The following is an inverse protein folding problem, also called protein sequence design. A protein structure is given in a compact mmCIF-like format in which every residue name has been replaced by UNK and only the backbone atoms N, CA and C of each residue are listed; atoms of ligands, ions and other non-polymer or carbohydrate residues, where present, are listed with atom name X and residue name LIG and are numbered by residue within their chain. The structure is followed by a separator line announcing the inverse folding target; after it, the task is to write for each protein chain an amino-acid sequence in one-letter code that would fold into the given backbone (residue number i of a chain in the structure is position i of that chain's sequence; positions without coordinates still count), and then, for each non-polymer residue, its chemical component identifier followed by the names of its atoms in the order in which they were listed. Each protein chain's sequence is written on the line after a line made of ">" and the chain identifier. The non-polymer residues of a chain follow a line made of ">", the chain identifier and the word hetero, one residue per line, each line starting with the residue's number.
data_IF_605085896853
#
_entry.id   IF_605085896853
#
_cell.length_a   1.000
_cell.length_b   1.000
_cell.length_c   1.000
_cell.angle_alpha   90.00
_cell.angle_beta   90.00
_cell.angle_gamma   90.00
#
_symmetry.space_group_name_H-M   'P 1'
#
loop_
_entity.id
_entity.type
_entity.pdbx_description
1 polymer ?
#
# COMPACT_ATOMS: atom_id res chain seq x y z
N UNK A 1 -11.41 5.56 -1.79
CA UNK A 1 -9.55 5.48 -2.17
C UNK A 1 -9.36 4.41 -1.71
N UNK A 2 -8.05 3.17 -2.26
CA UNK A 2 -7.60 2.34 -1.93
C UNK A 2 -6.69 2.11 -0.43
N UNK A 3 -7.03 1.20 0.28
CA UNK A 3 -6.90 1.25 1.52
C UNK A 3 -5.68 0.40 2.19
N UNK A 4 -4.70 0.82 2.74
CA UNK A 4 -3.29 0.33 2.29
C UNK A 4 -2.88 0.34 4.00
N UNK A 5 -2.35 -0.70 4.14
CA UNK A 5 -1.26 -1.15 5.20
C UNK A 5 0.34 -1.18 4.95
N UNK A 6 0.94 -0.44 5.46
CA UNK A 6 2.75 -0.38 4.63
C UNK A 6 3.03 -0.45 6.32
N UNK A 7 4.11 -1.28 6.05
CA UNK A 7 5.32 -1.56 7.31
C UNK A 7 6.53 -1.27 7.09
N UNK A 8 7.33 -0.47 8.12
CA UNK A 8 8.51 0.13 7.40
C UNK A 8 9.71 -1.20 7.69
N UNK A 9 10.19 -1.24 6.28
CA UNK A 9 11.00 -2.48 6.05
C UNK A 9 12.14 -2.44 6.59
N UNK A 10 12.57 -1.20 7.35
CA UNK A 10 14.16 -0.71 7.51
C UNK A 10 14.11 -0.04 8.81
N UNK A 11 13.15 -0.62 9.46
CA UNK A 11 12.86 0.43 10.91
C UNK A 11 14.07 -0.43 11.92
N UNK A 12 14.15 0.81 12.31
CA UNK A 12 15.67 0.63 13.19
C UNK A 12 15.65 -0.29 14.09
N UNK A 13 14.35 -0.81 14.98
CA UNK A 13 14.28 -1.82 15.75
C UNK A 13 14.31 -3.35 14.95
N UNK A 14 15.57 -3.69 15.66
CA UNK A 14 15.98 -5.40 14.83
C UNK A 14 14.50 -6.34 14.83
N UNK A 15 13.88 -6.48 16.21
CA UNK A 15 12.75 -7.38 15.89
C UNK A 15 11.70 -6.70 14.64
N UNK A 16 11.07 -5.64 14.98
CA UNK A 16 9.92 -5.34 14.25
C UNK A 16 10.67 -5.30 12.82
N UNK A 17 12.24 -5.31 12.26
CA UNK A 17 12.48 -4.88 10.92
C UNK A 17 12.73 -6.61 10.39
N UNK A 18 13.16 -7.37 11.55
CA UNK A 18 13.17 -9.14 10.87
C UNK A 18 11.43 -9.13 10.55
N UNK A 19 10.53 -9.16 11.61
CA UNK A 19 9.05 -9.49 11.62
C UNK A 19 8.49 -8.85 10.54
N UNK A 20 8.85 -7.40 10.01
CA UNK A 20 8.23 -6.62 8.86
C UNK A 20 8.73 -7.28 7.38
N UNK A 21 9.67 -8.10 7.52
CA UNK A 21 10.62 -8.42 6.66
C UNK A 21 9.86 -9.82 6.21
N UNK A 22 9.44 -10.38 7.19
CA UNK A 22 9.23 -11.94 7.46
C UNK A 22 7.72 -11.81 6.39
N UNK A 23 7.89 -12.33 5.46
CA UNK A 23 6.48 -12.74 4.66
C UNK A 23 5.36 -13.41 5.08
N UNK A 24 5.49 -14.39 5.99
CA UNK A 24 4.58 -15.25 6.85
C UNK A 24 3.69 -13.90 7.80
N UNK A 25 4.47 -13.23 8.61
CA UNK A 25 3.95 -12.02 9.07
C UNK A 25 3.07 -11.13 8.16
N UNK A 26 3.36 -10.61 7.03
CA UNK A 26 2.60 -9.80 6.49
C UNK A 26 1.25 -10.56 5.70
N UNK A 27 1.59 -12.06 5.38
CA UNK A 27 0.46 -12.65 5.12
C UNK A 27 -0.64 -12.96 6.25
N UNK A 28 -0.55 -13.16 7.36
CA UNK A 28 -0.81 -12.70 8.29
C UNK A 28 -1.82 -11.62 8.70
N UNK A 29 -1.06 -10.44 8.67
CA UNK A 29 -1.99 -9.10 8.57
C UNK A 29 -2.88 -8.91 7.36
N UNK A 30 -2.47 -9.86 6.03
CA UNK A 30 -3.44 -9.65 5.29
C UNK A 30 -4.75 -10.80 5.59
N UNK A 31 -4.41 -11.85 5.94
CA UNK A 31 -5.69 -12.92 5.94
C UNK A 31 -6.41 -12.50 7.00
N UNK A 32 -6.05 -12.06 7.96
CA UNK A 32 -6.90 -11.66 9.46
C UNK A 32 -7.76 -10.42 9.60
N UNK A 33 -8.22 -10.10 8.71
CA UNK A 33 -9.59 -8.65 8.02
C UNK A 33 -10.29 -9.75 7.12
N UNK A 34 -11.74 -9.64 7.17
CA UNK A 34 -12.99 -10.00 6.71
C UNK A 34 -13.02 -8.60 5.69
N UNK A 35 -12.18 -8.99 4.47
CA UNK A 35 -12.34 -7.85 3.55
C UNK A 35 -13.64 -7.45 2.71
N UNK A 36 -14.84 -8.51 3.30
CA UNK A 36 -16.08 -7.73 2.41
C UNK A 36 -17.02 -7.13 3.38
N UNK A 37 -17.02 -7.48 4.78
CA UNK A 37 -17.21 -7.05 6.14
C UNK A 37 -16.83 -5.36 6.03
N UNK A 38 -15.26 -5.26 5.86
CA UNK A 38 -14.52 -4.27 6.28
C UNK A 38 -14.77 -3.27 4.90
N UNK A 39 -15.00 -3.72 3.53
CA UNK A 39 -15.63 -2.72 2.42
C UNK A 39 -17.01 -2.29 2.32
N UNK A 40 -17.82 -2.95 2.93
CA UNK A 40 -19.12 -2.53 3.37
C UNK A 40 -18.95 -1.67 4.16
N UNK A 41 -18.45 -1.27 5.46
CA UNK A 41 -18.11 -1.03 6.11
C UNK A 41 -18.01 0.41 6.02
N UNK A 42 -16.87 0.14 5.22
CA UNK A 42 -16.25 1.63 4.28
C UNK A 42 -16.84 2.55 3.69
N UNK A 43 -17.39 1.48 2.82
CA UNK A 43 -17.93 2.47 1.06
C UNK A 43 -19.33 2.15 1.43
N UNK A 44 -19.86 1.46 2.28
CA UNK A 44 -21.41 1.49 1.92
C UNK A 44 -22.14 -0.04 0.83
N UNK A 45 -20.55 -0.88 0.59
CA UNK A 45 -20.81 -1.84 -0.46
C UNK A 45 -20.12 -0.97 -1.83
N UNK A 46 -20.00 -0.07 -1.93
CA UNK A 46 -19.42 0.29 -3.03
C UNK A 46 -18.13 -0.39 -3.85
N UNK A 47 -17.50 -0.58 -2.64
CA UNK A 47 -15.81 -0.67 -3.06
C UNK A 47 -15.98 -2.61 -3.15
N UNK A 48 -15.05 -3.28 -3.31
CA UNK A 48 -14.65 -4.57 -3.48
C UNK A 48 -13.77 -4.96 -2.07
N UNK A 49 -13.66 -5.54 -2.04
CA UNK A 49 -12.45 -6.29 -1.17
C UNK A 49 -11.30 -6.95 -1.85
N UNK A 50 -10.02 -6.62 -1.38
CA UNK A 50 -9.03 -6.76 -3.42
C UNK A 50 -7.65 -6.13 -1.97
N UNK A 51 -6.39 -6.75 -3.33
CA UNK A 51 -5.11 -6.30 -2.77
C UNK A 51 -4.76 -5.31 -3.07
N UNK A 52 -3.54 -4.82 -2.70
CA UNK A 52 -2.77 -3.52 -3.35
C UNK A 52 -1.75 -3.77 -4.48
N UNK A 53 -2.82 -4.25 -5.56
CA UNK A 53 -2.72 -4.68 -7.13
C UNK A 53 -2.85 -3.52 -8.01
N UNK A 54 -2.13 -3.75 -9.43
CA UNK A 54 -2.67 -2.71 -10.49
C UNK A 54 -3.93 -2.74 -10.25
N UNK A 55 -4.57 -1.69 -11.29
CA UNK A 55 -5.99 -1.97 -11.36
C UNK A 55 -6.37 -2.57 -12.58
N UNK A 56 -7.57 -2.40 -12.97
CA UNK A 56 -8.50 -3.28 -14.28
C UNK A 56 -8.09 -2.23 -15.27
N UNK A 57 -7.08 -2.52 -16.21
CA UNK A 57 -6.86 -1.81 -17.47
C UNK A 57 -5.35 -1.16 -17.27
N UNK A 58 -4.37 -1.29 -16.04
CA UNK A 58 -3.34 -0.64 -15.89
C UNK A 58 -2.31 -1.95 -16.27
N UNK A 59 -0.98 -1.17 -16.32
CA UNK A 59 0.20 -2.00 -17.05
C UNK A 59 0.42 -3.45 -15.54
N UNK A 60 0.42 -5.05 -15.84
CA UNK A 60 0.56 -5.57 -14.72
C UNK A 60 -0.97 -5.60 -14.03
N UNK A 61 -1.63 -5.43 -14.39
CA UNK A 61 -2.95 -6.19 -13.64
C UNK A 61 -3.23 -7.50 -14.13
N UNK A 62 -3.75 -8.51 -12.62
CA UNK A 62 -4.10 -9.46 -12.63
C UNK A 62 -4.91 -9.52 -11.45
N UNK A 63 -6.12 -10.43 -12.13
CA UNK A 63 -7.29 -10.89 -11.27
C UNK A 63 -6.32 -11.32 -10.02
N UNK A 64 -5.56 -12.57 -10.52
CA UNK A 64 -4.79 -13.65 -9.66
C UNK A 64 -3.91 -12.78 -8.17
N UNK A 65 -3.09 -11.71 -8.58
CA UNK A 65 -2.92 -10.78 -7.77
C UNK A 65 -3.97 -9.92 -7.29
N UNK A 66 -4.67 -9.60 -7.62
CA UNK A 66 -5.81 -8.78 -7.31
C UNK A 66 -6.84 -9.19 -5.53
N UNK A 67 -6.25 -10.71 -5.72
CA UNK A 67 -7.05 -11.63 -5.40
C UNK A 67 -5.97 -12.43 -4.08
N UNK A 68 -4.99 -12.30 -3.71
CA UNK A 68 -4.08 -13.00 -3.40
C UNK A 68 -4.02 -12.98 -2.02
N UNK A 69 -4.28 -13.75 -0.80
CA UNK A 69 -3.71 -13.51 0.20
C UNK A 69 -5.43 -12.94 0.86
N UNK A 70 -6.25 -12.66 -0.08
CA UNK A 70 -7.49 -12.06 0.39
C UNK A 70 -8.51 -12.90 1.29
N UNK A 71 -8.17 -14.18 1.42
CA UNK A 71 -9.49 -15.13 2.08
C UNK A 71 -9.05 -14.34 3.81
N UNK A 72 -10.01 -14.76 4.41
CA UNK A 72 -10.42 -14.38 5.55
C UNK A 72 -10.60 -15.89 6.60
N UNK A 73 -9.09 -16.07 6.97
CA UNK A 73 -9.00 -17.01 8.25
C UNK A 73 -8.05 -16.35 9.00
N UNK A 74 -8.77 -16.50 10.44
CA UNK A 74 -7.96 -16.00 12.13
C UNK A 74 -7.20 -17.09 11.94
N UNK A 75 -7.67 -17.96 12.31
CA UNK A 75 -6.96 -19.39 12.55
C UNK A 75 -5.71 -19.36 11.69
N UNK A 76 -5.55 -19.27 10.80
CA UNK A 76 -4.10 -19.52 9.72
C UNK A 76 -3.59 -18.06 10.18
N UNK A 77 -4.02 -16.96 9.92
CA UNK A 77 -3.36 -16.09 10.49
C UNK A 77 -2.79 -16.11 11.74
N UNK A 78 -3.24 -16.86 12.76
CA UNK A 78 -2.40 -16.88 14.00
C UNK A 78 -1.20 -18.02 13.96
N UNK A 79 -1.63 -19.10 13.20
CA UNK A 79 -0.03 -20.08 12.58
C UNK A 79 0.86 -19.12 11.89
N UNK A 80 0.54 -18.27 10.83
CA UNK A 80 1.69 -17.58 9.98
C UNK A 80 2.45 -16.46 11.24
N UNK A 81 1.44 -16.01 12.16
CA UNK A 81 2.10 -15.14 13.04
C UNK A 81 3.51 -16.03 14.08
N UNK A 82 2.69 -16.96 14.63
CA UNK A 82 3.93 -17.99 15.20
C UNK A 82 5.19 -18.04 14.30
N UNK A 83 4.50 -19.04 13.16
CA UNK A 83 5.57 -19.28 12.35
C UNK A 83 6.79 -18.00 11.70
N UNK A 84 5.90 -16.95 11.67
CA UNK A 84 6.52 -15.59 11.70
C UNK A 84 7.88 -15.15 12.93
N UNK A 85 7.96 -16.27 13.97
CA UNK A 85 8.60 -16.16 15.28
C UNK A 85 7.62 -15.14 16.77
N UNK A 86 6.60 -15.04 16.41
CA UNK A 86 5.29 -14.34 17.40
C UNK A 86 5.39 -15.39 18.12
N UNK A 87 4.99 -15.11 19.61
CA UNK A 87 4.77 -15.84 20.89
C UNK A 87 3.42 -15.35 21.53
N UNK A 88 2.34 -16.16 21.47
CA UNK A 88 1.26 -16.24 22.24
C UNK A 88 1.54 -15.79 23.64
N UNK A 89 1.16 -14.15 23.90
CA UNK A 89 0.81 -13.74 25.48
C UNK A 89 -0.26 -14.12 26.50
N UNK A 90 -0.06 -14.29 27.35
CA UNK A 90 -1.04 -15.00 28.21
C UNK A 90 -2.32 -13.43 28.54
N UNK A 91 -1.72 -13.09 28.16
CA UNK A 91 -2.99 -11.20 27.89
C UNK A 91 -4.20 -11.51 26.55
N UNK A 92 -3.65 -12.53 25.70
CA UNK A 92 -4.42 -12.60 24.74
C UNK A 92 -3.77 -12.23 23.35
N UNK A 93 -2.32 -11.06 23.63
CA UNK A 93 -1.67 -10.81 22.20
C UNK A 93 -0.36 -11.50 22.41
N UNK A 94 0.13 -11.54 20.93
CA UNK A 94 1.35 -11.71 20.39
C UNK A 94 2.91 -10.79 21.23
N UNK A 95 3.77 -11.51 21.39
CA UNK A 95 4.80 -10.95 21.98
C UNK A 95 5.85 -11.35 21.13
N UNK A 96 7.05 -10.77 21.39
CA UNK A 96 8.39 -11.59 20.63
C UNK A 96 9.08 -12.43 21.45
N UNK A 97 9.83 -13.42 20.44
CA UNK A 97 10.20 -14.82 21.34
C UNK A 97 11.20 -14.54 22.49
N UNK A 98 11.67 -13.25 22.38
CA UNK A 98 12.67 -12.70 23.61
C UNK A 98 11.93 -12.45 24.47
N UNK A 99 10.38 -12.06 24.83
CA UNK A 99 9.79 -11.86 25.72
C UNK A 99 9.89 -10.58 25.63
N UNK A 100 9.95 -9.59 24.78
CA UNK A 100 9.68 -8.28 24.65
C UNK A 100 8.12 -8.19 23.79
N UNK A 101 7.13 -6.68 24.44
CA UNK A 101 6.12 -6.37 23.54
C UNK A 101 6.17 -6.23 22.75
N UNK A 102 5.57 -6.98 21.93
CA UNK A 102 4.76 -6.32 20.38
C UNK A 102 3.84 -5.85 20.13
N UNK A 103 3.92 -4.26 19.65
CA UNK A 103 3.03 -3.26 19.86
C UNK A 103 3.13 -2.96 18.51
N UNK A 104 2.26 -2.68 17.65
CA UNK A 104 2.19 -2.16 15.19
C UNK A 104 1.92 -0.98 15.91
N UNK A 105 2.36 -0.17 15.79
CA UNK A 105 2.49 1.86 15.97
C UNK A 105 2.10 1.97 14.40
N UNK A 106 0.69 2.06 14.39
CA UNK A 106 0.26 2.85 12.99
C UNK A 106 -0.07 4.18 13.47
N UNK A 107 0.61 5.15 11.95
CA UNK A 107 0.93 6.51 11.15
C UNK A 107 0.04 6.51 10.64
N UNK A 108 -0.89 8.08 10.30
CA UNK A 108 -1.35 8.31 8.87
C UNK A 108 -1.39 9.93 8.93
N UNK A 109 -1.58 10.49 7.91
CA UNK A 109 -2.02 12.02 7.64
C UNK A 109 -2.96 12.03 8.04
N UNK A 110 -3.43 13.67 9.11
CA UNK A 110 -4.82 13.81 9.38
C UNK A 110 -5.84 14.60 8.11
N UNK A 111 -6.86 13.98 8.69
CA UNK A 111 -7.82 14.41 7.61
C UNK A 111 -8.29 13.81 5.68
N UNK A 112 -7.52 12.42 6.04
CA UNK A 112 -8.20 11.69 4.93
C UNK A 112 -8.46 10.26 5.16
N UNK A 113 -9.31 10.50 6.43
CA UNK A 113 -10.13 9.40 6.61
C UNK A 113 -9.37 7.87 7.36
N UNK A 114 -7.86 8.06 7.35
CA UNK A 114 -7.53 7.01 8.13
C UNK A 114 -7.59 6.26 9.43
N UNK A 115 -8.41 7.41 10.45
CA UNK A 115 -8.92 7.56 11.68
C UNK A 115 -10.23 6.24 11.62
N UNK A 116 -11.08 6.51 10.52
CA UNK A 116 -12.51 5.58 10.61
C UNK A 116 -11.79 4.18 9.93
N UNK A 117 -11.01 3.89 9.49
CA UNK A 117 -10.30 3.11 8.69
C UNK A 117 -9.57 2.18 9.67
N UNK A 118 -8.90 2.58 10.61
CA UNK A 118 -8.05 2.30 11.51
C UNK A 118 -9.02 1.46 12.44
N UNK A 119 -10.57 2.28 13.02
CA UNK A 119 -11.29 1.73 14.01
C UNK A 119 -11.94 0.34 13.52
N UNK A 120 -12.32 0.13 11.74
CA UNK A 120 -12.70 -0.79 11.36
C UNK A 120 -11.62 -1.93 11.35
N UNK A 121 -10.43 -1.71 11.18
CA UNK A 121 -9.13 -2.83 11.14
C UNK A 121 -9.21 -3.36 12.60
N UNK A 122 -8.96 -1.97 13.56
CA UNK A 122 -8.40 -2.65 14.75
C UNK A 122 -9.38 -3.86 15.51
N UNK A 123 -10.48 -4.28 15.22
CA UNK A 123 -11.06 -5.23 16.19
C UNK A 123 -10.36 -6.51 15.57
N UNK A 124 -10.10 -6.40 13.82
CA UNK A 124 -9.95 -8.01 13.49
C UNK A 124 -8.17 -7.73 13.77
N UNK A 125 -7.73 -7.08 13.98
CA UNK A 125 -6.02 -7.09 14.27
C UNK A 125 -5.66 -7.95 15.76
N UNK A 126 -7.07 -7.02 17.00
CA UNK A 126 -6.75 -7.44 17.90
C UNK A 126 -7.39 -8.89 18.18
N UNK A 127 -8.59 -9.33 17.35
CA UNK A 127 -9.20 -10.97 17.06
C UNK A 127 -7.83 -11.74 16.71
N UNK A 128 -6.67 -11.32 16.17
CA UNK A 128 -6.23 -11.41 15.37
C UNK A 128 -5.07 -12.01 16.34
N UNK A 129 -4.88 -11.04 17.78
CA UNK A 129 -3.57 -11.23 18.68
C UNK A 129 -2.72 -10.44 18.62
N UNK A 130 -3.19 -9.10 17.40
CA UNK A 130 -2.23 -8.79 16.81
C UNK A 130 -2.84 -6.76 18.13
N UNK A 131 -1.77 -6.36 18.89
CA UNK A 131 -1.79 -5.31 19.72
C UNK A 131 -2.06 -4.32 18.56
N UNK A 132 -1.96 -3.07 18.84
CA UNK A 132 -1.99 -2.10 18.02
C UNK A 132 -2.52 -0.70 18.19
N UNK A 133 -1.47 0.52 18.49
CA UNK A 133 -2.03 2.08 18.43
C UNK A 133 -2.06 2.89 17.15
N UNK A 134 -2.72 3.88 17.09
CA UNK A 134 -3.06 4.85 16.04
C UNK A 134 -3.01 6.41 16.21
N UNK A 135 -2.18 6.85 15.55
CA UNK A 135 -2.17 8.36 15.56
C UNK A 135 -2.02 8.86 14.48
N UNK A 136 -3.05 10.28 13.89
CA UNK A 136 -2.82 10.63 12.83
C UNK A 136 -2.01 12.00 13.00
N UNK A 137 -1.39 12.83 12.22
CA UNK A 137 -0.76 14.28 12.31
C UNK A 137 -0.75 14.99 11.02
N UNK A 138 -0.46 16.20 10.65
CA UNK A 138 -0.29 16.87 10.29
C UNK A 138 0.54 16.54 9.01
N UNK A 139 0.48 16.77 7.96
CA UNK A 139 1.47 16.39 6.96
C UNK A 139 2.60 16.31 7.01
N UNK A 140 2.84 17.55 7.32
CA UNK A 140 4.72 17.89 7.46
C UNK A 140 5.08 17.15 8.70
N UNK A 141 4.22 17.20 9.85
CA UNK A 141 4.99 15.88 10.95
C UNK A 141 4.88 14.56 10.32
N UNK A 142 4.20 14.10 9.71
CA UNK A 142 4.28 12.96 9.65
C UNK A 142 5.49 12.45 8.30
N UNK A 143 5.66 13.89 7.36
CA UNK A 143 6.98 13.82 6.18
C UNK A 143 8.05 14.12 6.78
N UNK A 144 8.40 14.96 8.21
CA UNK A 144 9.57 15.06 8.91
C UNK A 144 9.70 13.34 9.87
N UNK A 145 8.68 12.65 9.98
CA UNK A 145 8.84 11.42 11.03
C UNK A 145 9.31 10.59 9.82
N UNK A 146 8.75 10.09 8.57
CA UNK A 146 9.41 9.59 7.67
C UNK A 146 10.66 9.75 6.81
N UNK A 147 11.31 11.10 7.03
CA UNK A 147 12.89 11.60 6.95
C UNK A 147 13.53 10.99 8.05
N UNK A 148 13.30 10.77 9.37
CA UNK A 148 13.79 10.71 10.26
C UNK A 148 13.71 9.11 10.64
N UNK A 149 13.28 7.85 9.63
CA UNK A 149 12.82 6.71 9.70
C UNK A 149 11.56 6.56 11.15
N UNK A 150 11.73 7.68 11.97
CA UNK A 150 10.33 6.99 13.14
C UNK A 150 8.96 6.42 13.01
N UNK A 151 8.58 6.23 12.02
CA UNK A 151 7.74 5.57 11.48
C UNK A 151 7.06 4.09 11.42
N UNK A 152 6.85 3.32 12.09
CA UNK A 152 6.86 1.57 11.79
C UNK A 152 5.97 0.87 11.10
N UNK A 153 4.60 1.66 10.90
CA UNK A 153 3.86 1.44 10.10
C UNK A 153 2.86 2.36 9.37
N UNK A 154 2.18 2.34 8.60
CA UNK A 154 1.07 3.56 8.57
C UNK A 154 0.20 2.83 7.43
N UNK A 155 -1.31 3.79 7.51
CA UNK A 155 -2.66 3.29 6.61
C UNK A 155 -2.46 4.50 6.15
N UNK A 156 -2.27 4.49 4.44
CA UNK A 156 -1.69 5.27 3.46
C UNK A 156 -2.59 5.19 2.33
N UNK A 157 -3.48 5.58 1.39
CA UNK A 157 -3.65 5.00 0.09
C UNK A 157 -2.93 5.63 -0.92
N UNK A 158 -2.01 4.61 -1.50
CA UNK A 158 -0.74 4.91 -2.53
C UNK A 158 -1.65 4.06 -3.82
N UNK A 159 -1.32 5.25 -4.41
CA UNK A 159 -1.78 4.25 -5.96
C UNK A 159 -0.54 4.13 -7.19
N UNK A 160 0.77 3.77 -6.30
CA UNK A 160 1.76 3.81 -7.41
C UNK A 160 1.60 2.48 -7.83
N UNK A 161 0.97 1.45 -7.41
CA UNK A 161 1.33 -0.11 -7.65
C UNK A 161 0.36 -0.30 -9.00
N UNK A 162 -1.32 0.97 -8.76
CA UNK A 162 -2.24 0.60 -10.02
C UNK A 162 -2.29 2.13 -10.85
N UNK A 163 -1.05 2.81 -10.66
CA UNK A 163 -1.20 3.56 -11.61
C UNK A 163 -0.56 3.39 -12.58
N UNK A 164 -0.69 3.89 -13.98
CA UNK A 164 -0.17 3.68 -15.36
C UNK A 164 0.91 3.96 -15.67
N UNK A 165 1.14 5.16 -15.03
CA UNK A 165 2.41 5.79 -15.29
C UNK A 165 3.72 5.20 -14.35
N UNK A 166 3.50 4.22 -13.58
CA UNK A 166 4.87 3.19 -13.34
C UNK A 166 6.00 3.82 -13.85
N UNK A 167 5.49 2.97 -15.53
CA UNK A 167 6.69 3.14 -16.72
C UNK A 167 7.19 4.73 -16.89
N UNK A 168 6.43 5.59 -16.48
CA UNK A 168 7.12 7.15 -16.27
C UNK A 168 8.10 7.38 -14.54
N UNK A 169 6.90 7.13 -13.66
CA UNK A 169 7.34 7.43 -12.27
C UNK A 169 7.53 6.04 -11.28
N UNK A 170 8.27 5.49 -11.22
CA UNK A 170 8.34 4.40 -10.65
C UNK A 170 8.94 4.73 -9.42
N UNK A 171 9.15 5.84 -8.66
CA UNK A 171 9.68 6.22 -7.82
C UNK A 171 8.86 5.98 -6.06
N UNK A 172 7.50 5.55 -6.22
CA UNK A 172 6.74 5.59 -5.14
C UNK A 172 7.28 3.78 -5.12
N UNK A 173 7.49 3.17 -6.07
CA UNK A 173 7.69 1.52 -5.92
C UNK A 173 8.69 1.40 -5.46
N UNK A 174 9.73 1.92 -4.98
CA UNK A 174 11.38 1.40 -5.08
C UNK A 174 12.05 2.05 -3.65
N UNK A 175 13.08 1.76 -3.04
CA UNK A 175 13.62 1.89 -1.92
C UNK A 175 14.22 3.31 -2.10
N UNK A 176 14.53 3.98 -1.42
CA UNK A 176 15.03 5.51 -0.99
C UNK A 176 14.27 6.69 -2.11
N UNK A 177 13.35 6.24 -2.87
CA UNK A 177 12.47 7.06 -3.42
C UNK A 177 11.35 7.62 -2.98
N UNK A 178 10.45 6.76 -2.31
CA UNK A 178 9.23 6.95 -1.89
C UNK A 178 9.59 7.70 -0.08
N UNK A 179 8.86 9.21 -0.23
CA UNK A 179 9.26 10.29 0.99
C UNK A 179 7.56 10.17 1.48
N UNK A 180 6.65 9.28 0.79
CA UNK A 180 5.17 9.02 1.48
C UNK A 180 4.78 8.30 1.74
N UNK A 181 5.75 6.84 1.95
CA UNK A 181 5.38 5.57 2.29
C UNK A 181 6.08 4.61 3.63
N UNK A 182 5.88 4.49 4.29
CA UNK A 182 6.59 3.80 5.34
C UNK A 182 7.15 2.91 5.52
N UNK A 183 6.93 1.76 4.03
CA UNK A 183 7.16 0.41 3.57
C UNK A 183 8.67 0.01 3.55
N UNK A 184 9.15 0.97 2.49
CA UNK A 184 10.92 1.10 2.86
C UNK A 184 11.64 1.82 3.81
N UNK A 185 11.34 2.49 4.46
CA UNK A 185 11.60 3.87 5.37
C UNK A 185 12.54 4.63 4.93
N UNK A 186 13.83 4.05 5.57
CA UNK A 186 15.03 5.33 4.74
C UNK A 186 15.79 4.39 4.06
N UNK A 187 15.71 3.33 3.50
CA UNK A 187 16.24 2.32 3.02
C UNK A 187 16.78 2.73 1.83
N UNK A 188 17.93 2.49 1.41
CA UNK A 188 18.93 2.57 0.24
C UNK A 188 19.78 1.38 -0.50
N UNK A 189 20.66 1.64 -1.46
CA UNK A 189 21.25 0.85 -1.97
C UNK A 189 22.31 -0.06 -1.21
N UNK A 190 22.81 0.47 -0.08
CA UNK A 190 23.79 0.11 0.90
C UNK A 190 23.19 -0.77 1.78
N UNK A 191 21.91 -0.05 2.39
CA UNK A 191 20.62 -1.29 2.97
C UNK A 191 19.91 -1.87 3.00
N UNK A 192 19.39 -1.96 1.41
CA UNK A 192 18.50 -3.15 0.77
C UNK A 192 18.93 -4.10 0.35
N UNK A 193 18.16 -5.34 0.35
CA UNK A 193 19.28 -6.62 -0.04
C UNK A 193 17.92 -7.81 -0.60
N UNK A 194 18.29 -8.45 -1.13
CA UNK A 194 17.44 -9.28 -1.94
C UNK A 194 16.25 -9.19 -3.60
N UNK A 195 15.25 -8.96 -3.14
CA UNK A 195 14.48 -8.31 -3.75
C UNK A 195 13.92 -6.81 -3.81
N UNK A 196 14.10 -6.22 -2.53
CA UNK A 196 13.89 -4.30 -2.54
C UNK A 196 15.76 -4.49 -3.17
N UNK A 197 16.91 -4.92 -3.32
CA UNK A 197 18.01 -4.34 -4.23
C UNK A 197 17.51 -4.41 -5.41
N UNK A 198 17.19 -5.36 -6.21
CA UNK A 198 16.63 -5.75 -7.12
C UNK A 198 15.86 -4.60 -7.60
N UNK A 199 15.00 -4.26 -7.01
CA UNK A 199 14.26 -2.91 -7.41
C UNK A 199 14.60 -1.80 -7.69
N UNK A 200 15.07 -1.75 -6.87
CA UNK A 200 16.81 -0.22 -6.92
C UNK A 200 17.56 -0.37 -8.40
N UNK A 201 18.13 -1.43 -8.49
CA UNK A 201 18.84 -2.08 -9.78
C UNK A 201 18.06 -1.85 -10.79
N UNK A 202 16.21 -2.32 -11.32
CA UNK A 202 15.40 -2.00 -12.08
C UNK A 202 15.57 -0.53 -12.50
N UNK A 203 14.61 0.19 -11.54
CA UNK A 203 14.75 1.72 -11.32
C UNK A 203 15.67 2.44 -11.81
N UNK A 204 17.16 1.79 -11.61
CA UNK A 204 18.34 2.45 -12.45
C UNK A 204 18.44 2.51 -13.53
N UNK A 205 17.88 1.20 -13.83
CA UNK A 205 18.29 0.25 -15.74
C UNK A 205 17.05 1.24 -16.12
N UNK A 206 15.66 1.70 -15.77
CA UNK A 206 14.63 2.22 -16.04
C UNK A 206 14.99 3.89 -16.50
N UNK A 207 15.98 4.70 -16.04
CA UNK A 207 15.75 5.97 -15.75
C UNK A 207 17.05 6.22 -16.83
N UNK A 208 18.05 5.09 -17.22
CA UNK A 208 18.72 5.52 -18.38
C UNK A 208 17.76 4.44 -19.81
N UNK A 209 17.25 3.85 -19.37
CA UNK A 209 16.31 3.11 -20.81
C UNK A 209 15.47 4.57 -21.58
N UNK A 210 15.72 4.17 -22.75
CA UNK A 210 14.69 5.18 -23.64
C UNK A 210 13.72 4.31 -24.62
N UNK A 211 14.00 3.36 -24.41
CA UNK A 211 13.08 2.21 -25.58
C UNK A 211 11.77 2.22 -24.71
N UNK A 212 10.40 2.25 -25.22
CA UNK A 212 9.29 1.84 -24.83
C UNK A 212 9.02 0.88 -24.51
N UNK A 213 9.40 -0.14 -25.03
CA UNK A 213 8.80 -1.89 -24.85
C UNK A 213 10.16 -2.36 -23.84
N UNK A 214 11.03 -1.84 -23.60
CA UNK A 214 12.13 -2.31 -22.40
C UNK A 214 11.85 -1.80 -21.05
N UNK A 215 11.42 -0.27 -21.54
CA UNK A 215 10.86 0.21 -20.07
C UNK A 215 9.14 -0.72 -19.63
N UNK A 216 9.06 -1.43 -20.53
CA UNK A 216 7.49 -1.64 -20.17
C UNK A 216 7.92 -3.04 -19.07
N UNK A 217 8.71 -4.26 -20.49
CA UNK A 217 9.38 -5.09 -19.92
C UNK A 217 10.10 -4.92 -18.44
N UNK A 218 11.02 -3.65 -17.84
CA UNK A 218 11.08 -3.76 -16.67
C UNK A 218 10.24 -2.71 -15.72
N UNK A 219 9.13 -2.65 -16.01
CA UNK A 219 8.07 -2.07 -15.53
C UNK A 219 7.16 -3.65 -14.62
N UNK A 220 7.22 -4.39 -15.41
CA UNK A 220 6.31 -5.24 -15.05
C UNK A 220 7.47 -6.38 -14.26
N UNK A 221 8.68 -6.25 -14.62
CA UNK A 221 9.42 -7.23 -13.39
C UNK A 221 9.69 -6.38 -12.32
N UNK A 222 9.24 -5.38 -11.75
CA UNK A 222 9.30 -4.46 -10.45
C UNK A 222 7.93 -4.70 -9.91
N UNK A 223 6.89 -5.13 -10.52
CA UNK A 223 5.23 -5.38 -10.16
C UNK A 223 5.43 -6.72 -10.16
N UNK A 224 6.37 -7.40 -10.55
CA UNK A 224 5.97 -9.50 -10.58
C UNK A 224 6.81 -9.68 -8.74
N UNK A 225 7.60 -8.19 -8.59
CA UNK A 225 8.71 -8.50 -7.37
C UNK A 225 7.77 -7.78 -6.28
N UNK A 226 6.90 -6.91 -6.32
CA UNK A 226 5.44 -6.34 -4.89
C UNK A 226 4.88 -7.68 -5.62
N UNK A 227 4.33 -8.44 -6.08
CA UNK A 227 3.08 -9.41 -6.41
C UNK A 227 3.82 -10.59 -5.64
N UNK A 228 5.11 -11.02 -5.64
CA UNK A 228 5.76 -12.04 -5.40
C UNK A 228 6.11 -11.82 -3.39
N UNK A 229 6.42 -10.59 -2.94
CA UNK A 229 6.44 -10.10 -1.85
C UNK A 229 5.82 -9.80 -0.93
N UNK A 230 4.56 -9.27 -1.40
CA UNK A 230 3.36 -7.85 -1.04
C UNK A 230 3.98 -7.18 0.56
N UNK A 231 4.59 -6.36 -0.22
CA UNK A 231 5.00 -5.60 0.71
C UNK A 231 4.09 -4.20 1.30
N UNK A 232 2.89 -4.35 0.40
CA UNK A 232 2.36 -3.79 0.81
C UNK A 232 0.79 -4.41 1.28
N UNK A 233 -0.17 -4.50 1.93
CA UNK A 233 -0.98 -4.89 2.13
C UNK A 233 -2.58 -4.08 1.83
N UNK A 234 -3.57 -4.31 0.52
CA UNK A 234 -4.26 -3.95 0.34
C UNK A 234 -5.57 -4.82 1.02
N UNK A 235 -6.35 -4.14 1.39
CA UNK A 235 -7.67 -4.13 2.18
C UNK A 235 -9.11 -4.14 1.07
N UNK A 236 -8.68 -2.77 0.42
CA UNK A 236 -9.91 -2.87 -0.68
C UNK A 236 -9.27 -1.94 -2.14
N UNK A 237 -10.45 -2.46 -2.70
CA UNK A 237 -9.73 -2.11 -4.62
C UNK A 237 -9.94 -0.42 -4.51
N UNK A 238 -9.33 -0.17 -5.50
CA UNK A 238 -9.14 1.43 -5.71
C UNK A 238 -11.18 1.73 -6.15
N UNK A 239 -11.39 2.86 -5.55
CA UNK A 239 -12.33 3.23 -5.74
C UNK A 239 -12.30 4.31 -7.41
N UNK A 240 -13.66 4.01 -8.18
CA UNK A 240 -13.99 4.82 -9.24
C UNK A 240 -14.02 6.55 -8.85
N UNK A 241 -13.35 6.76 -9.35
CA UNK A 241 -13.25 8.67 -9.14
C UNK A 241 -14.35 9.30 -9.90
N UNK A 242 -15.30 9.76 -9.59
CA UNK A 242 -16.43 10.29 -10.18
C UNK A 242 -16.48 11.88 -10.11
N UNK A 243 -16.47 12.58 -11.05
CA UNK A 243 -16.49 14.41 -11.43
C UNK A 243 -17.73 14.75 -11.71
N UNK A 244 -18.45 15.83 -11.03
CA UNK A 244 -19.90 16.38 -11.69
C UNK A 244 -19.33 17.33 -12.31
N UNK A 245 -19.59 17.33 -13.44
CA UNK A 245 -19.56 18.15 -14.90
C UNK A 245 -20.40 19.30 -15.06
N UNK A 246 -20.72 20.33 -15.95
CA UNK A 246 -21.83 20.90 -16.20
C UNK A 246 -22.25 20.08 -17.23
N UNK A 247 -23.18 19.78 -17.40
CA UNK A 247 -23.55 19.18 -19.24
C UNK A 247 -23.62 20.35 -20.18
N UNK A 248 -23.12 21.71 -19.81
CA UNK A 248 -22.84 22.52 -20.69
C UNK A 248 -21.51 22.16 -21.32
N UNK A 249 -20.33 22.05 -20.71
CA UNK A 249 -18.87 21.74 -21.10
C UNK A 249 -18.50 20.56 -21.87
N UNK A 250 -18.48 20.85 -23.10
CA UNK A 250 -18.13 20.28 -24.35
C UNK A 250 -16.88 19.75 -24.32
N UNK A 251 -15.96 18.67 -24.92
CA UNK A 251 -14.75 18.05 -25.22
C UNK A 251 -14.52 17.80 -23.36
N UNK A 252 -15.77 17.21 -22.64
CA UNK A 252 -14.94 16.61 -21.84
C UNK A 252 -14.60 15.24 -22.01
N UNK A 253 -13.85 14.33 -21.03
CA UNK A 253 -13.13 13.23 -21.41
C UNK A 253 -14.05 12.16 -20.37
N UNK A 254 -15.57 11.72 -20.66
CA UNK A 254 -16.37 11.19 -19.59
C UNK A 254 -15.47 9.90 -19.03
N UNK A 255 -14.39 9.14 -19.54
CA UNK A 255 -13.96 7.67 -18.59
C UNK A 255 -12.61 8.18 -19.28
N UNK A 256 -11.62 7.55 -17.85
CA UNK A 256 -10.66 8.00 -18.30
C UNK A 256 -9.93 7.13 -16.87
N UNK A 257 -8.28 6.65 -17.23
CA UNK A 257 -7.58 5.86 -15.79
C UNK A 257 -6.87 7.19 -15.06
N UNK A 258 -7.41 6.81 -13.85
CA UNK A 258 -7.15 8.18 -12.84
C UNK A 258 -5.37 7.46 -12.81
N UNK A 259 -4.77 8.73 -12.42
CA UNK A 259 -2.92 8.34 -12.62
C UNK A 259 -2.88 9.71 -11.57
N UNK A 260 -1.42 9.69 -10.67
CA UNK A 260 -1.17 10.47 -9.64
C UNK A 260 -0.21 11.67 -10.73
N UNK A 261 -0.31 11.38 -12.26
CA UNK A 261 0.53 11.96 -12.84
C UNK A 261 -0.36 12.85 -13.86
N UNK A 262 -1.48 12.15 -14.00
CA UNK A 262 -2.33 12.58 -14.96
C UNK A 262 -3.74 12.95 -14.30
N UNK A 263 -3.42 12.63 -12.71
CA UNK A 263 -4.66 13.63 -12.18
C UNK A 263 -5.38 14.81 -12.15
N UNK A 264 -7.09 14.75 -12.31
CA UNK A 264 -7.65 16.39 -12.56
C UNK A 264 -7.35 16.58 -13.75
N UNK A 265 -7.51 17.43 -13.82
CA UNK A 265 -7.44 18.07 -15.76
C UNK A 265 -6.25 17.70 -16.38
N UNK A 266 -5.51 16.93 -15.89
CA UNK A 266 -3.98 16.36 -17.08
C UNK A 266 -4.62 15.65 -18.47
N UNK A 267 -5.56 14.82 -18.33
CA UNK A 267 -5.93 13.99 -19.57
C UNK A 267 -6.44 14.45 -19.73
N UNK A 268 -7.99 15.51 -19.05
CA UNK A 268 -8.84 15.82 -19.68
C UNK A 268 -8.45 16.73 -20.56
N UNK A 269 -7.28 17.13 -20.99
CA UNK A 269 -7.49 18.42 -21.94
C UNK A 269 -7.60 19.66 -21.94
N UNK A 270 -8.00 20.13 -20.54
CA UNK A 270 -9.02 21.19 -20.30
C UNK A 270 -9.18 22.76 -20.60
N UNK A 271 -7.85 22.55 -21.71
CA UNK A 271 -7.88 23.71 -22.44
C UNK A 271 -8.69 23.18 -23.76
N UNK A 272 -9.08 22.40 -24.27
CA UNK A 272 -10.02 21.89 -25.17
C UNK A 272 -11.61 21.95 -24.68
N UNK A 273 -11.56 22.30 -23.19
CA UNK A 273 -12.95 22.67 -23.40
C UNK A 273 -13.62 23.81 -23.37
N UNK A 274 -14.81 23.85 -24.12
CA UNK A 274 -15.77 24.84 -24.16
C UNK A 274 -17.08 24.72 -23.41
N UNK A 275 -17.90 26.37 -23.31
CA UNK A 275 -19.30 25.68 -22.82
C UNK A 275 -20.06 26.26 -23.62
N UNK A 276 -20.99 25.18 -23.81
CA UNK A 276 -22.07 25.72 -24.87
C UNK A 276 -22.94 26.57 -24.89
N UNK A 277 -23.77 26.70 -26.20
CA UNK A 277 -24.40 27.98 -25.75
C UNK A 277 -25.94 27.35 -25.40
#
# INVERSE_FOLDING_TARGET
>A
MPTQLHLNLNVDNANLKALFNNADFRQGMSICVDREEFASLYSDGWLAGGQAAPQPGALGYSEEWAQKWTEYDVAKAKSLFEAAGLVMGADGFYDFADGSDFVLNIVSVADNGAADIYKILEPYFRAAGIKCTFKDSDRANIDNDLMANAVEAMIFPVTGLGDISIVLKPNSMVPGYATNVAWYGTMDETTATGDLLKLIEFKKELDVTSDPDKRTEIALQMLKLHEDNMWVIGYVEASPTYHAVNARIQNFLADGVWSDIYRDMGIAHCQCWYIAE
#
